data_IF_443917146465
#
_entry.id   IF_443917146465
#
_cell.length_a   1.000
_cell.length_b   1.000
_cell.length_c   1.000
_cell.angle_alpha   90.00
_cell.angle_beta   90.00
_cell.angle_gamma   90.00
#
_symmetry.space_group_name_H-M   'P 1'
#
loop_
_entity.id
_entity.type
_entity.pdbx_description
1 polymer ?
#
# COMPACT_ATOMS: atom_id res chain seq x y z
N UNK A 1 -40.32 9.56 -0.02
CA UNK A 1 -39.54 9.05 -0.65
C UNK A 1 -39.66 8.15 -2.21
N UNK A 2 -40.88 7.65 -2.19
CA UNK A 2 -41.23 7.10 -3.46
C UNK A 2 -41.47 7.81 -4.69
N UNK A 3 -42.01 9.22 -4.65
CA UNK A 3 -42.03 10.15 -5.53
C UNK A 3 -40.82 10.61 -6.20
N UNK A 4 -39.73 10.28 -5.55
CA UNK A 4 -38.85 11.03 -6.28
C UNK A 4 -38.24 10.67 -7.80
N UNK A 5 -38.17 11.32 -8.60
CA UNK A 5 -37.44 11.04 -9.72
C UNK A 5 -36.18 9.88 -9.72
N UNK A 6 -36.20 8.96 -10.97
CA UNK A 6 -35.30 7.82 -10.80
C UNK A 6 -33.71 8.47 -10.17
N UNK A 7 -33.30 9.35 -10.92
CA UNK A 7 -32.19 10.05 -11.33
C UNK A 7 -31.83 10.61 -10.10
N UNK A 8 -32.87 11.16 -9.21
CA UNK A 8 -32.38 11.52 -7.96
C UNK A 8 -32.48 10.44 -6.91
N UNK A 9 -33.17 9.49 -7.11
CA UNK A 9 -32.53 8.06 -6.50
C UNK A 9 -31.24 7.34 -6.73
N UNK A 10 -31.43 7.73 -7.69
CA UNK A 10 -29.54 6.89 -8.16
C UNK A 10 -28.64 7.61 -7.87
N UNK A 11 -28.77 9.00 -7.50
CA UNK A 11 -27.61 10.26 -7.28
C UNK A 11 -27.35 10.03 -5.40
N UNK A 12 -29.08 9.84 -4.69
CA UNK A 12 -28.72 9.45 -3.44
C UNK A 12 -28.13 8.38 -3.05
N UNK A 13 -28.51 6.56 -3.53
CA UNK A 13 -27.61 5.49 -3.89
C UNK A 13 -26.24 5.94 -3.44
N UNK A 14 -25.53 6.91 -4.58
CA UNK A 14 -24.24 6.88 -4.94
C UNK A 14 -23.58 7.61 -3.89
N UNK A 15 -23.94 7.91 -2.50
CA UNK A 15 -23.68 8.29 -1.57
C UNK A 15 -24.00 7.71 0.08
N UNK A 16 -24.62 6.88 -0.24
CA UNK A 16 -24.72 5.92 0.83
C UNK A 16 -24.18 4.64 1.14
N UNK A 17 -23.24 4.09 2.30
CA UNK A 17 -22.88 2.98 2.61
C UNK A 17 -23.24 2.03 1.94
N UNK A 18 -22.44 0.80 1.87
CA UNK A 18 -22.59 -0.15 1.47
C UNK A 18 -24.18 -1.04 2.04
N UNK A 19 -23.91 -1.02 4.11
CA UNK A 19 -25.25 -1.48 4.98
C UNK A 19 -26.74 -0.54 4.50
N UNK A 20 -26.10 0.39 4.30
CA UNK A 20 -27.56 1.67 4.46
C UNK A 20 -28.67 1.34 2.85
N UNK A 21 -27.49 0.99 1.76
CA UNK A 21 -27.71 0.60 0.58
C UNK A 21 -28.59 -0.95 0.81
N UNK A 22 -27.64 -1.47 1.37
CA UNK A 22 -28.73 -3.13 1.60
C UNK A 22 -29.99 -2.59 2.10
N UNK A 23 -30.16 -2.45 3.61
CA UNK A 23 -31.57 -1.71 4.04
C UNK A 23 -32.32 -0.63 2.79
N UNK A 24 -31.97 -0.06 2.41
CA UNK A 24 -33.03 0.89 1.56
C UNK A 24 -33.35 -0.32 0.62
N UNK A 25 -32.53 -1.35 -0.15
CA UNK A 25 -32.83 -2.04 -0.95
C UNK A 25 -34.23 -2.90 -0.45
N UNK A 26 -34.18 -3.73 1.00
CA UNK A 26 -35.16 -4.20 1.21
C UNK A 26 -36.40 -3.62 1.55
N UNK A 27 -36.16 -2.31 2.15
CA UNK A 27 -37.31 -1.29 2.26
C UNK A 27 -38.51 -1.48 0.86
N UNK A 28 -38.29 -1.19 -0.23
CA UNK A 28 -39.23 -1.55 -1.40
C UNK A 28 -38.52 -2.12 -2.32
N UNK A 29 -39.44 -2.69 -3.25
CA UNK A 29 -39.07 -3.43 -4.84
C UNK A 29 -39.08 -2.42 -5.78
N UNK A 30 -39.19 -0.75 -5.45
CA UNK A 30 -39.07 0.29 -6.64
C UNK A 30 -37.32 0.80 -5.84
N UNK A 31 -36.66 0.46 -4.71
CA UNK A 31 -35.60 0.87 -4.27
C UNK A 31 -33.93 -0.01 -4.54
N UNK A 32 -35.12 -1.53 -4.57
CA UNK A 32 -34.22 -2.71 -4.93
C UNK A 32 -33.24 -2.39 -6.46
N UNK A 33 -34.31 -1.78 -7.47
CA UNK A 33 -34.22 -1.29 -8.49
C UNK A 33 -33.03 -0.80 -8.68
N UNK A 34 -32.84 0.58 -7.66
CA UNK A 34 -32.03 1.50 -8.07
C UNK A 34 -30.46 1.17 -7.15
N UNK A 35 -30.88 0.59 -5.90
CA UNK A 35 -30.03 0.26 -4.99
C UNK A 35 -28.90 -0.74 -5.38
N UNK A 36 -29.18 -1.77 -6.39
CA UNK A 36 -28.86 -2.82 -7.33
C UNK A 36 -27.66 -2.48 -7.84
N UNK A 37 -27.78 -1.38 -8.45
CA UNK A 37 -27.06 -0.87 -9.64
C UNK A 37 -25.33 -0.43 -8.64
N UNK A 38 -25.53 0.38 -7.21
CA UNK A 38 -24.68 1.16 -6.70
C UNK A 38 -24.21 -0.62 -5.70
N UNK A 39 -24.81 -0.99 -5.61
CA UNK A 39 -24.74 -2.66 -4.30
C UNK A 39 -23.48 -3.31 -5.44
N UNK A 40 -23.62 -3.38 -6.73
CA UNK A 40 -23.23 -4.02 -7.65
C UNK A 40 -21.60 -3.64 -8.13
N UNK A 41 -21.52 -1.83 -7.92
CA UNK A 41 -20.58 -1.46 -8.62
C UNK A 41 -18.76 -1.87 -8.13
N UNK A 42 -19.30 -2.38 -6.67
CA UNK A 42 -17.97 -3.05 -6.37
C UNK A 42 -18.47 -4.43 -5.90
N UNK A 43 -17.74 -5.79 -7.00
CA UNK A 43 -18.09 -6.56 -6.30
C UNK A 43 -17.07 -7.55 -5.88
N UNK A 44 -16.94 -8.40 -4.46
CA UNK A 44 -15.62 -9.00 -3.59
C UNK A 44 -16.55 -11.03 -4.40
N UNK A 45 -15.73 -11.31 -5.06
CA UNK A 45 -15.97 -13.13 -4.69
C UNK A 45 -15.36 -13.36 -3.69
N UNK A 46 -15.79 -14.31 -2.96
CA UNK A 46 -14.25 -14.96 -2.59
C UNK A 46 -15.02 -16.92 -1.84
N UNK A 47 -14.01 -17.04 -2.49
CA UNK A 47 -13.93 -19.16 -1.65
C UNK A 47 -14.90 -19.33 -0.84
N UNK A 48 -14.63 -18.94 0.21
CA UNK A 48 -15.05 -19.32 1.49
C UNK A 48 -15.99 -18.87 2.01
N UNK A 49 -17.28 -17.97 1.13
CA UNK A 49 -18.24 -17.16 1.19
C UNK A 49 -19.32 -17.99 0.73
N UNK A 50 -20.69 -18.13 1.58
CA UNK A 50 -21.45 -18.55 1.42
C UNK A 50 -22.33 -18.02 -0.32
N UNK A 51 -22.40 -16.80 -0.23
CA UNK A 51 -22.98 -16.33 -1.62
C UNK A 51 -22.47 -15.44 -2.46
N UNK A 52 -20.82 -16.93 -2.66
CA UNK A 52 -20.21 -16.08 -3.69
C UNK A 52 -20.68 -16.76 -4.99
N UNK A 53 -21.55 -17.91 -5.00
CA UNK A 53 -22.07 -18.15 -6.06
C UNK A 53 -23.19 -17.74 -6.42
N UNK A 54 -24.34 -17.73 -5.80
CA UNK A 54 -25.09 -16.76 -6.13
C UNK A 54 -25.28 -15.41 -6.89
N UNK A 55 -24.15 -14.45 -6.31
CA UNK A 55 -23.70 -13.02 -6.58
C UNK A 55 -23.53 -13.72 -8.53
N UNK A 56 -22.19 -14.55 -8.58
CA UNK A 56 -21.53 -14.87 -9.71
C UNK A 56 -22.82 -14.85 -10.53
N UNK A 57 -24.02 -16.08 -10.15
CA UNK A 57 -24.64 -16.22 -11.56
C UNK A 57 -25.81 -15.15 -11.33
N UNK A 58 -25.88 -14.18 -10.29
CA UNK A 58 -26.62 -12.90 -10.73
C UNK A 58 -25.91 -12.13 -11.50
N UNK A 59 -24.83 -11.72 -11.74
CA UNK A 59 -24.22 -11.26 -12.19
C UNK A 59 -24.02 -11.94 -13.64
N UNK A 60 -23.94 -13.09 -14.10
CA UNK A 60 -23.96 -13.77 -15.36
C UNK A 60 -25.28 -13.72 -16.02
N UNK A 61 -26.47 -13.95 -15.06
CA UNK A 61 -28.31 -14.10 -15.58
C UNK A 61 -28.13 -12.11 -15.57
N UNK A 62 -27.54 -11.36 -15.43
CA UNK A 62 -28.24 -9.63 -15.44
C UNK A 62 -26.85 -9.18 -16.18
N UNK A 63 -26.89 -9.33 -17.55
CA UNK A 63 -25.83 -8.39 -18.07
C UNK A 63 -25.72 -7.09 -18.23
N UNK A 64 -26.87 -6.64 -17.66
CA UNK A 64 -26.91 -4.94 -17.66
C UNK A 64 -25.82 -5.14 -16.17
N UNK A 65 -25.79 -5.59 -15.05
CA UNK A 65 -25.44 -5.60 -14.12
C UNK A 65 -23.73 -5.91 -14.24
N UNK A 66 -23.29 -6.89 -15.08
CA UNK A 66 -22.49 -7.29 -15.65
C UNK A 66 -21.40 -5.81 -15.85
N UNK A 67 -22.36 -5.63 -16.82
CA UNK A 67 -21.74 -4.39 -17.80
C UNK A 67 -20.97 -2.93 -16.72
N UNK A 68 -21.71 -2.36 -15.52
CA UNK A 68 -21.82 -1.89 -14.62
C UNK A 68 -20.95 -1.82 -13.29
N UNK A 69 -20.45 -3.00 -13.50
CA UNK A 69 -19.57 -3.26 -12.45
C UNK A 69 -18.10 -2.61 -12.79
N UNK A 70 -17.70 -1.99 -12.09
CA UNK A 70 -16.59 -1.01 -12.19
C UNK A 70 -15.40 -1.55 -11.71
N UNK A 71 -15.45 -2.54 -10.02
CA UNK A 71 -14.55 -2.80 -9.69
C UNK A 71 -14.82 -4.74 -9.32
N UNK A 72 -13.98 -5.54 -9.64
CA UNK A 72 -13.96 -6.60 -9.05
C UNK A 72 -12.95 -7.46 -8.45
N UNK A 73 -13.07 -7.85 -7.56
CA UNK A 73 -12.39 -8.90 -6.72
C UNK A 73 -12.64 -10.67 -6.56
N UNK A 74 -11.60 -10.84 -6.91
CA UNK A 74 -11.75 -12.44 -7.12
C UNK A 74 -10.54 -13.26 -6.16
N UNK A 75 -11.47 -13.62 -4.68
CA UNK A 75 -10.07 -14.27 -3.74
C UNK A 75 -10.75 -15.41 -3.66
N UNK A 76 -9.31 -16.40 -3.85
CA UNK A 76 -9.53 -17.87 -3.79
C UNK A 76 -8.90 -18.23 -2.20
N UNK A 77 -9.51 -18.79 -1.50
CA UNK A 77 -9.20 -19.50 -0.34
C UNK A 77 -8.08 -20.37 -0.19
N UNK A 78 -6.97 -20.55 0.70
CA UNK A 78 -5.40 -21.40 0.18
C UNK A 78 -5.83 -22.54 0.09
N UNK A 79 -6.93 -23.00 1.59
CA UNK A 79 -7.56 -24.10 1.84
C UNK A 79 -8.22 -24.69 0.43
N UNK A 80 -8.49 -24.17 -0.33
CA UNK A 80 -9.42 -24.51 -1.31
C UNK A 80 -9.46 -25.59 -1.82
N UNK A 81 -8.13 -26.14 -2.25
CA UNK A 81 -7.90 -27.57 -3.04
C UNK A 81 -8.10 -28.40 -2.08
N UNK A 82 -8.35 -28.42 -1.07
CA UNK A 82 -8.49 -29.25 0.05
C UNK A 82 -9.54 -29.51 0.70
N UNK A 83 -10.74 -28.33 0.10
CA UNK A 83 -12.11 -28.29 0.97
C UNK A 83 -12.72 -29.40 0.01
N UNK A 84 -13.47 -30.76 0.65
CA UNK A 84 -14.46 -31.72 0.36
C UNK A 84 -15.19 -30.83 -0.39
N UNK A 85 -16.06 -29.70 -0.70
CA UNK A 85 -16.57 -29.33 -1.90
C UNK A 85 -16.78 -29.71 -3.62
N UNK A 86 -15.19 -30.25 -3.30
CA UNK A 86 -15.02 -30.95 -4.72
C UNK A 86 -16.09 -32.31 -5.16
N UNK A 87 -16.76 -32.66 -5.05
CA UNK A 87 -17.84 -34.19 -5.31
C UNK A 87 -18.86 -33.65 -6.29
N UNK A 88 -19.04 -32.40 -6.64
CA UNK A 88 -20.11 -32.05 -7.58
C UNK A 88 -18.80 -31.77 -9.39
N UNK A 89 -18.93 -32.77 -10.02
CA UNK A 89 -18.36 -33.15 -11.24
C UNK A 89 -18.27 -31.86 -12.64
N UNK A 90 -18.44 -30.69 -12.38
CA UNK A 90 -18.40 -29.38 -12.95
C UNK A 90 -17.49 -28.33 -12.59
N UNK A 91 -16.88 -27.98 -11.42
CA UNK A 91 -17.05 -26.18 -11.33
C UNK A 91 -15.81 -25.69 -11.46
N UNK A 92 -15.46 -24.65 -12.64
CA UNK A 92 -14.70 -23.91 -12.28
C UNK A 92 -15.13 -22.78 -11.22
N UNK A 93 -14.58 -22.30 -10.18
CA UNK A 93 -15.23 -20.92 -9.67
C UNK A 93 -15.76 -19.94 -9.98
N UNK A 94 -14.98 -19.36 -10.86
CA UNK A 94 -15.00 -18.36 -12.18
C UNK A 94 -15.13 -18.75 -13.22
N UNK A 95 -16.48 -18.79 -14.25
CA UNK A 95 -16.59 -18.93 -15.63
C UNK A 95 -16.07 -17.81 -16.07
N UNK A 96 -14.61 -17.80 -17.00
CA UNK A 96 -13.83 -16.93 -17.61
C UNK A 96 -14.62 -15.81 -18.37
N UNK A 97 -15.40 -16.24 -18.98
CA UNK A 97 -16.72 -15.67 -20.16
C UNK A 97 -17.26 -14.67 -19.19
N UNK A 98 -17.50 -14.47 -18.30
CA UNK A 98 -18.33 -13.32 -17.21
C UNK A 98 -17.37 -12.01 -17.63
N UNK A 99 -16.51 -12.24 -17.69
CA UNK A 99 -15.46 -10.80 -18.43
C UNK A 99 -15.96 -9.94 -19.80
N UNK A 100 -16.29 -10.92 -20.63
CA UNK A 100 -17.29 -10.60 -21.63
C UNK A 100 -18.57 -9.48 -21.45
N UNK A 101 -19.01 -9.79 -20.46
CA UNK A 101 -20.45 -9.14 -19.90
C UNK A 101 -19.43 -7.65 -19.15
N UNK A 102 -18.60 -7.84 -18.72
CA UNK A 102 -18.29 -6.46 -17.86
C UNK A 102 -17.27 -5.73 -18.56
N UNK A 103 -17.74 -4.76 -19.58
CA UNK A 103 -16.75 -3.95 -20.92
C UNK A 103 -17.24 -2.26 -19.85
N UNK A 104 -17.64 -2.40 -18.47
CA UNK A 104 -17.60 -0.95 -17.77
C UNK A 104 -15.99 -1.30 -16.51
N UNK A 105 -15.17 -2.74 -16.68
CA UNK A 105 -14.27 -3.05 -15.59
C UNK A 105 -13.77 -1.55 -15.78
N UNK A 106 -13.09 -0.89 -14.11
CA UNK A 106 -12.07 -0.17 -14.28
C UNK A 106 -10.47 -1.09 -13.04
N UNK A 107 -11.51 -1.78 -12.43
CA UNK A 107 -9.85 -2.06 -11.20
C UNK A 107 -10.42 -3.83 -11.37
N UNK A 108 -9.40 -4.51 -11.39
CA UNK A 108 -9.39 -5.96 -11.14
C UNK A 108 -8.47 -6.51 -10.50
N UNK A 109 -8.56 -7.66 -9.61
CA UNK A 109 -7.99 -7.82 -8.48
C UNK A 109 -8.22 -9.93 -8.35
N UNK A 110 -7.00 -10.41 -8.76
CA UNK A 110 -6.54 -11.61 -8.52
C UNK A 110 -6.29 -11.78 -6.97
N UNK A 111 -6.26 -12.70 -6.38
CA UNK A 111 -5.72 -13.24 -4.97
C UNK A 111 -5.83 -14.68 -4.85
N UNK A 112 -4.74 -15.19 -5.50
CA UNK A 112 -4.69 -17.15 -6.12
C UNK A 112 -5.48 -17.32 -6.92
N UNK A 113 -5.28 -18.38 -7.78
CA UNK A 113 -5.62 -19.28 -8.93
C UNK A 113 -7.13 -18.72 -8.55
N UNK A 114 -7.88 -18.18 -9.68
CA UNK A 114 -9.20 -18.07 -9.65
C UNK A 114 -9.47 -19.80 -9.76
N UNK A 115 -9.20 -20.47 -10.34
CA UNK A 115 -9.45 -21.55 -11.41
C UNK A 115 -8.44 -23.01 -11.26
N UNK A 116 -9.04 -24.25 -10.91
CA UNK A 116 -8.23 -25.31 -10.74
C UNK A 116 -8.96 -26.24 -11.68
N UNK A 117 -9.15 -26.73 -13.01
CA UNK A 117 -9.93 -27.42 -14.06
C UNK A 117 -9.97 -28.98 -13.55
N UNK A 118 -10.90 -29.48 -13.68
CA UNK A 118 -11.87 -30.70 -13.61
C UNK A 118 -10.84 -31.70 -13.80
N UNK A 119 -9.54 -31.63 -14.92
CA UNK A 119 -9.08 -32.53 -15.70
C UNK A 119 -7.21 -32.65 -14.66
N UNK A 120 -7.05 -32.01 -14.25
CA UNK A 120 -5.94 -31.83 -13.21
C UNK A 120 -5.37 -30.92 -14.16
N UNK A 121 -5.51 -30.18 -15.54
CA UNK A 121 -5.25 -29.13 -16.75
C UNK A 121 -5.53 -27.60 -16.14
N UNK A 122 -4.72 -26.88 -15.28
CA UNK A 122 -4.87 -25.92 -14.59
C UNK A 122 -5.20 -24.78 -15.77
N UNK A 123 -6.74 -24.20 -15.60
CA UNK A 123 -6.77 -23.05 -16.50
C UNK A 123 -5.82 -22.31 -16.35
N UNK A 124 -4.90 -21.82 -17.61
CA UNK A 124 -3.89 -21.18 -17.63
C UNK A 124 -4.46 -19.50 -17.45
N UNK A 125 -3.74 -18.86 -16.38
CA UNK A 125 -4.08 -17.48 -15.71
C UNK A 125 -4.02 -16.31 -16.94
N UNK A 126 -2.78 -17.09 -18.10
CA UNK A 126 -3.16 -16.43 -19.09
C UNK A 126 -4.48 -16.19 -20.05
N UNK A 127 -4.72 -17.17 -20.51
CA UNK A 127 -6.40 -16.97 -20.77
C UNK A 127 -7.31 -16.23 -20.39
N UNK A 128 -7.55 -16.44 -19.03
CA UNK A 128 -8.21 -15.56 -18.14
C UNK A 128 -7.82 -13.98 -18.62
N UNK A 129 -6.74 -13.49 -18.15
CA UNK A 129 -5.99 -12.24 -18.78
C UNK A 129 -6.45 -11.99 -20.15
N UNK A 130 -6.53 -12.98 -21.25
CA UNK A 130 -6.48 -12.75 -22.75
C UNK A 130 -7.90 -12.95 -23.11
N UNK A 131 -9.19 -13.10 -22.19
CA UNK A 131 -10.38 -12.97 -22.06
C UNK A 131 -10.51 -11.53 -21.63
N UNK A 132 -10.37 -10.68 -20.38
CA UNK A 132 -9.52 -8.82 -19.98
C UNK A 132 -9.60 -8.65 -20.87
N UNK A 133 -8.42 -8.62 -21.20
CA UNK A 133 -7.69 -7.89 -21.76
C UNK A 133 -8.74 -6.98 -23.42
N UNK A 134 -9.62 -8.69 -23.94
CA UNK A 134 -10.28 -8.36 -25.09
C UNK A 134 -11.93 -7.51 -24.95
N UNK A 135 -12.43 -7.93 -23.37
CA UNK A 135 -13.54 -7.12 -23.07
C UNK A 135 -13.73 -5.89 -21.97
N UNK A 136 -12.54 -6.12 -21.61
CA UNK A 136 -12.55 -4.92 -20.79
C UNK A 136 -11.33 -3.69 -21.15
N UNK A 137 -11.80 -3.06 -22.00
CA UNK A 137 -11.03 -2.23 -22.62
C UNK A 137 -10.75 -0.64 -21.52
N UNK A 138 -11.97 -0.44 -20.58
CA UNK A 138 -11.82 0.30 -19.81
C UNK A 138 -10.60 0.20 -18.40
N UNK A 139 -9.92 -0.99 -18.59
CA UNK A 139 -9.20 -1.19 -17.11
C UNK A 139 -8.08 -0.66 -16.58
N UNK A 140 -7.72 0.36 -15.81
CA UNK A 140 -7.05 1.16 -15.22
C UNK A 140 -6.29 0.29 -14.24
N UNK A 141 -6.68 -0.47 -13.86
CA UNK A 141 -5.92 -0.90 -12.34
C UNK A 141 -6.24 -2.97 -12.48
N UNK A 142 -4.93 -3.43 -12.45
CA UNK A 142 -4.56 -4.42 -12.00
C UNK A 142 -4.18 -5.17 -11.10
N UNK A 143 -4.39 -6.13 -9.77
CA UNK A 143 -3.59 -6.12 -8.76
C UNK A 143 -3.83 -7.95 -9.19
N UNK A 144 -2.86 -8.72 -8.60
CA UNK A 144 -2.06 -9.97 -9.13
C UNK A 144 -1.60 -10.42 -7.86
N UNK A 145 -2.00 -11.08 -6.92
CA UNK A 145 -1.39 -11.61 -5.34
C UNK A 145 -1.21 -12.98 -5.50
N UNK A 146 -0.27 -13.84 -4.72
CA UNK A 146 -0.11 -15.01 -4.27
C UNK A 146 -0.63 -16.01 -5.78
N UNK A 147 -0.65 -15.78 -6.85
CA UNK A 147 -0.90 -16.24 -8.16
C UNK A 147 0.29 -17.74 -7.93
N UNK A 148 -0.29 -19.13 -8.46
CA UNK A 148 0.62 -20.05 -8.64
C UNK A 148 0.58 -20.04 -10.54
N UNK A 149 1.63 -20.13 -11.02
CA UNK A 149 1.86 -20.02 -12.44
C UNK A 149 1.87 -21.61 -12.50
N UNK A 150 0.64 -22.40 -13.26
CA UNK A 150 1.79 -23.57 -14.37
C UNK A 150 2.50 -23.55 -14.87
N UNK A 151 3.93 -24.34 -14.73
CA UNK A 151 5.00 -24.84 -16.08
C UNK A 151 4.21 -24.38 -17.60
N UNK A 152 4.19 -22.76 -18.18
CA UNK A 152 3.66 -23.19 -19.65
C UNK A 152 4.82 -23.06 -20.23
N UNK A 153 5.21 -24.56 -21.24
CA UNK A 153 6.02 -24.17 -22.57
C UNK A 153 6.08 -22.59 -23.12
N UNK A 154 6.62 -22.13 -22.97
CA UNK A 154 7.06 -19.92 -23.48
C UNK A 154 6.87 -20.68 -24.92
N UNK A 155 6.98 -21.56 -25.63
CA UNK A 155 6.47 -21.76 -27.14
C UNK A 155 4.89 -22.09 -27.62
N UNK A 156 4.46 -22.36 -26.32
CA UNK A 156 3.24 -22.74 -26.11
C UNK A 156 2.26 -20.96 -26.36
N UNK A 157 3.08 -20.48 -25.60
CA UNK A 157 2.58 -18.94 -26.62
C UNK A 157 2.38 -18.29 -27.67
N UNK A 158 1.83 -18.74 -28.17
CA UNK A 158 1.58 -18.50 -29.64
C UNK A 158 0.71 -17.54 -30.26
N UNK A 159 -0.68 -17.51 -29.14
CA UNK A 159 -1.29 -16.77 -28.58
C UNK A 159 -0.76 -14.71 -28.72
N UNK A 160 -1.46 -14.45 -29.99
CA UNK A 160 -1.25 -12.65 -29.74
C UNK A 160 -2.06 -12.33 -28.50
N UNK A 161 -1.85 -11.81 -27.34
CA UNK A 161 -2.55 -11.19 -26.21
C UNK A 161 -3.36 -9.81 -27.12
N UNK A 162 -4.35 -9.80 -27.03
CA UNK A 162 -4.96 -8.20 -27.40
C UNK A 162 -4.64 -7.28 -27.29
N UNK A 163 -5.23 -6.41 -27.62
CA UNK A 163 -4.54 -5.13 -26.99
C UNK A 163 -4.56 -4.87 -26.08
N UNK A 164 -3.39 -4.63 -25.32
CA UNK A 164 -3.44 -4.52 -23.53
C UNK A 164 -4.58 -3.00 -23.31
N UNK A 165 -5.37 -2.97 -22.29
CA UNK A 165 -5.60 -1.96 -21.72
C UNK A 165 -5.00 -0.98 -21.17
N UNK A 166 -5.27 0.43 -21.45
CA UNK A 166 -4.55 1.59 -20.77
C UNK A 166 -4.22 1.55 -19.14
N UNK A 167 -3.47 0.45 -18.66
CA UNK A 167 -3.49 0.22 -17.48
C UNK A 167 -2.84 1.49 -16.79
N UNK A 168 -2.83 2.02 -15.60
CA UNK A 168 -1.95 3.18 -14.57
C UNK A 168 -1.26 2.38 -13.45
N UNK A 169 -2.21 1.74 -12.89
CA UNK A 169 -1.88 0.73 -11.84
C UNK A 169 -1.97 -0.51 -11.83
N UNK A 170 -0.30 -0.95 -11.65
CA UNK A 170 -0.18 -2.58 -11.57
C UNK A 170 0.39 -3.07 -9.88
N UNK A 171 -0.50 -3.63 -9.41
CA UNK A 171 0.26 -4.52 -8.09
C UNK A 171 0.14 -6.03 -8.60
N UNK A 172 1.50 -6.54 -8.25
CA UNK A 172 1.54 -7.69 -8.47
C UNK A 172 3.12 -8.68 -7.18
N UNK A 173 2.21 -9.63 -6.81
CA UNK A 173 2.87 -10.25 -5.56
C UNK A 173 2.84 -11.80 -6.01
N UNK A 174 4.15 -12.50 -6.08
CA UNK A 174 4.23 -13.75 -6.23
C UNK A 174 4.51 -14.65 -4.73
N UNK A 175 4.27 -15.61 -4.47
CA UNK A 175 5.01 -16.63 -3.31
C UNK A 175 6.27 -17.13 -3.99
N UNK A 176 7.35 -16.89 -2.94
CA UNK A 176 8.99 -17.32 -3.09
C UNK A 176 9.22 -18.27 -3.72
N UNK A 177 7.92 -19.63 -4.14
CA UNK A 177 8.51 -21.11 -4.76
C UNK A 177 8.30 -21.23 -5.79
N UNK A 178 7.54 -20.44 -6.56
CA UNK A 178 6.76 -21.03 -7.97
C UNK A 178 8.33 -20.78 -8.50
N UNK A 179 8.43 -21.59 -9.55
CA UNK A 179 9.47 -21.61 -10.34
C UNK A 179 9.28 -21.19 -11.90
N UNK A 180 8.34 -19.64 -11.88
CA UNK A 180 7.96 -18.99 -13.06
C UNK A 180 8.83 -18.47 -13.53
N UNK A 181 8.77 -18.44 -15.10
CA UNK A 181 9.44 -17.69 -15.79
C UNK A 181 8.65 -16.25 -16.08
N UNK A 182 9.51 -15.02 -15.17
CA UNK A 182 9.20 -13.80 -14.98
C UNK A 182 9.10 -13.22 -16.50
N UNK A 183 9.73 -13.82 -17.34
CA UNK A 183 9.42 -13.31 -19.16
C UNK A 183 8.20 -13.37 -19.59
N UNK A 184 7.51 -14.33 -19.34
CA UNK A 184 6.03 -14.34 -19.67
C UNK A 184 5.18 -13.70 -18.23
N UNK A 185 5.16 -13.55 -17.29
CA UNK A 185 4.49 -12.58 -16.74
C UNK A 185 4.75 -10.99 -16.73
N UNK A 186 5.98 -10.63 -17.18
CA UNK A 186 6.15 -9.22 -18.01
C UNK A 186 5.51 -9.24 -19.31
N UNK A 187 6.03 -9.92 -20.19
CA UNK A 187 5.23 -9.66 -21.39
C UNK A 187 3.85 -10.27 -21.48
N UNK A 188 2.87 -10.46 -20.32
CA UNK A 188 1.74 -11.36 -20.34
C UNK A 188 0.90 -9.68 -19.47
N UNK A 189 1.95 -9.12 -18.68
CA UNK A 189 1.14 -7.74 -17.78
C UNK A 189 1.44 -6.50 -18.59
N UNK A 190 2.83 -6.57 -19.13
CA UNK A 190 3.50 -5.19 -19.49
C UNK A 190 3.60 -5.20 -21.44
N UNK A 191 2.76 -3.84 -21.84
CA UNK A 191 3.57 -3.96 -22.88
C UNK A 191 4.87 -2.88 -23.00
N UNK A 192 5.52 -3.41 -23.82
CA UNK A 192 6.83 -2.95 -23.99
C UNK A 192 7.00 -1.45 -24.26
N UNK A 193 5.87 -0.49 -24.27
CA UNK A 193 6.47 0.89 -23.69
C UNK A 193 4.68 0.83 -22.95
N UNK A 194 4.60 1.39 -21.90
CA UNK A 194 3.48 1.90 -21.17
C UNK A 194 3.70 3.40 -20.21
N UNK A 195 2.25 3.45 -19.58
CA UNK A 195 1.83 4.64 -19.31
C UNK A 195 1.55 4.49 -18.51
N UNK A 196 1.96 2.97 -16.97
CA UNK A 196 1.37 2.92 -15.80
C UNK A 196 2.62 4.03 -15.03
N UNK A 197 1.64 4.61 -13.96
CA UNK A 197 2.40 5.33 -12.99
C UNK A 197 1.98 5.14 -11.51
N UNK A 198 1.49 4.19 -11.61
CA UNK A 198 2.00 3.26 -10.15
C UNK A 198 2.20 1.53 -10.07
N UNK A 199 3.35 1.37 -9.77
CA UNK A 199 3.78 -0.22 -10.05
C UNK A 199 4.36 -0.34 -8.53
N UNK A 200 3.25 -1.84 -7.96
CA UNK A 200 3.99 -2.38 -7.04
C UNK A 200 4.58 -3.77 -7.43
N UNK A 201 5.51 -4.17 -6.81
CA UNK A 201 5.94 -5.38 -7.27
C UNK A 201 6.70 -6.61 -5.90
N UNK A 202 6.18 -7.19 -5.71
CA UNK A 202 6.74 -8.18 -5.00
C UNK A 202 7.22 -9.63 -5.38
N UNK A 203 8.76 -9.92 -5.78
CA UNK A 203 9.31 -10.30 -7.17
C UNK A 203 9.62 -11.93 -6.43
N UNK A 204 9.75 -12.33 -4.77
CA UNK A 204 9.48 -13.38 -4.50
C UNK A 204 11.39 -14.06 -4.54
N UNK A 205 12.09 -13.10 -4.03
CA UNK A 205 13.52 -13.94 -4.11
C UNK A 205 14.05 -14.35 -4.92
N UNK A 206 13.63 -14.24 -6.66
CA UNK A 206 14.44 -15.02 -7.95
C UNK A 206 15.17 -13.46 -8.72
N UNK A 207 16.50 -13.31 -8.71
CA UNK A 207 17.17 -12.23 -9.65
C UNK A 207 16.95 -12.15 -11.06
N UNK A 208 16.51 -13.41 -11.11
CA UNK A 208 16.25 -13.09 -12.87
C UNK A 208 15.25 -12.29 -13.43
N UNK A 209 14.40 -12.00 -12.25
CA UNK A 209 13.01 -11.41 -12.39
C UNK A 209 13.15 -9.83 -13.25
N UNK A 210 13.90 -9.16 -12.05
CA UNK A 210 14.16 -7.84 -12.33
C UNK A 210 14.66 -7.80 -14.41
N UNK A 211 15.42 -8.49 -14.47
CA UNK A 211 16.46 -8.45 -16.08
C UNK A 211 15.13 -8.76 -16.89
N UNK A 212 13.86 -9.33 -16.86
CA UNK A 212 13.05 -9.22 -18.01
C UNK A 212 11.99 -7.53 -18.04
N UNK A 213 12.05 -6.84 -16.75
CA UNK A 213 11.32 -5.47 -16.45
C UNK A 213 12.57 -4.18 -16.94
N UNK A 214 13.37 -4.96 -17.26
CA UNK A 214 14.33 -4.21 -17.98
C UNK A 214 13.75 -3.63 -19.89
N UNK A 215 13.19 -4.72 -19.95
CA UNK A 215 12.77 -4.77 -21.51
C UNK A 215 11.33 -3.87 -22.05
N UNK A 216 11.13 -3.62 -20.26
CA UNK A 216 9.81 -2.11 -20.73
C UNK A 216 10.10 -1.14 -20.06
N UNK A 217 9.97 -0.29 -21.43
CA UNK A 217 9.77 1.47 -20.90
C UNK A 217 8.61 1.67 -20.60
N UNK A 218 8.86 2.76 -18.83
CA UNK A 218 7.35 3.10 -18.72
C UNK A 218 7.70 4.32 -18.08
N UNK A 219 6.59 5.45 -19.11
CA UNK A 219 6.75 6.67 -19.73
C UNK A 219 6.38 7.77 -18.58
N UNK A 220 6.01 7.05 -18.14
CA UNK A 220 5.06 7.94 -16.88
C UNK A 220 5.02 7.40 -15.28
N UNK A 221 6.19 6.42 -14.71
CA UNK A 221 6.19 5.88 -13.59
C UNK A 221 6.72 6.98 -12.58
N UNK A 222 5.71 7.16 -11.44
CA UNK A 222 5.88 7.93 -10.54
C UNK A 222 5.89 7.16 -9.20
N UNK A 223 5.28 6.31 -9.15
CA UNK A 223 5.23 5.58 -7.90
C UNK A 223 5.81 4.37 -7.69
N UNK A 224 6.85 3.47 -7.23
CA UNK A 224 7.73 2.35 -7.31
C UNK A 224 7.85 1.45 -6.03
N UNK A 225 7.14 0.38 -5.91
CA UNK A 225 7.24 -0.24 -4.37
C UNK A 225 8.35 -1.74 -4.80
N UNK A 226 9.29 -1.44 -4.03
CA UNK A 226 9.95 -3.12 -4.67
C UNK A 226 10.03 -4.05 -3.34
N UNK A 227 9.70 -5.44 -3.72
CA UNK A 227 9.75 -6.03 -2.23
C UNK A 227 10.71 -7.59 -2.65
N UNK A 228 11.12 -7.72 -1.84
CA UNK A 228 11.58 -8.93 -1.61
C UNK A 228 13.06 -9.28 -2.20
N UNK A 229 13.98 -8.38 -2.71
CA UNK A 229 14.46 -8.17 -4.06
C UNK A 229 16.03 -8.88 -3.48
N UNK A 230 16.24 -9.64 -3.69
CA UNK A 230 17.93 -10.47 -3.06
C UNK A 230 19.12 -9.91 -3.58
N UNK A 231 20.56 -9.78 -3.04
CA UNK A 231 21.81 -9.25 -3.69
C UNK A 231 22.15 -9.71 -5.53
N UNK A 232 21.45 -10.43 -5.83
CA UNK A 232 21.63 -10.93 -7.20
C UNK A 232 20.69 -10.62 -8.34
N UNK A 233 19.88 -9.80 -8.17
CA UNK A 233 18.99 -9.10 -8.25
C UNK A 233 19.29 -7.55 -8.26
N UNK A 234 20.01 -6.88 -7.21
CA UNK A 234 19.96 -5.70 -7.33
C UNK A 234 20.53 -4.82 -8.19
N UNK A 235 21.65 -5.57 -8.87
CA UNK A 235 22.21 -4.89 -10.16
C UNK A 235 20.96 -4.10 -11.45
N UNK A 236 20.52 -5.11 -11.56
CA UNK A 236 19.62 -5.48 -12.34
C UNK A 236 18.01 -3.75 -11.76
N UNK A 237 18.20 -4.00 -10.65
CA UNK A 237 17.05 -3.17 -10.16
C UNK A 237 18.18 -1.40 -10.54
N UNK A 238 19.02 -1.58 -9.75
CA UNK A 238 20.02 -0.27 -10.13
C UNK A 238 19.66 0.70 -11.66
N UNK A 239 20.22 -0.70 -12.81
CA UNK A 239 19.63 -0.25 -14.10
C UNK A 239 18.09 0.43 -13.97
N UNK A 240 17.48 -0.47 -13.86
CA UNK A 240 15.97 -0.19 -13.93
C UNK A 240 15.50 1.49 -13.20
N UNK A 241 16.15 1.50 -11.94
CA UNK A 241 16.37 2.78 -11.69
C UNK A 241 16.41 4.30 -12.27
N UNK A 242 17.74 3.66 -12.82
CA UNK A 242 18.60 4.83 -13.46
C UNK A 242 17.72 5.20 -15.40
N UNK A 243 17.23 4.00 -15.64
CA UNK A 243 16.43 4.03 -16.43
C UNK A 243 14.51 4.85 -16.88
N UNK A 244 14.69 5.39 -15.24
CA UNK A 244 12.73 5.68 -15.04
C UNK A 244 13.02 7.09 -14.31
N UNK A 245 13.81 7.88 -14.54
CA UNK A 245 14.22 9.18 -13.69
C UNK A 245 12.14 10.05 -13.35
N UNK A 246 11.34 9.46 -13.69
CA UNK A 246 10.58 10.09 -13.30
C UNK A 246 9.60 9.82 -12.01
N UNK A 247 10.15 8.91 -11.28
CA UNK A 247 9.60 8.05 -10.12
C UNK A 247 9.94 9.21 -9.17
N UNK A 248 9.18 9.76 -8.32
CA UNK A 248 8.93 10.20 -7.34
C UNK A 248 9.14 10.10 -5.96
N UNK A 249 8.64 8.84 -5.61
CA UNK A 249 8.13 7.51 -4.57
C UNK A 249 8.72 6.79 -4.55
N UNK A 250 9.43 6.25 -4.32
CA UNK A 250 10.46 4.56 -3.94
C UNK A 250 9.87 4.24 -2.60
N UNK A 251 9.90 2.71 -2.72
CA UNK A 251 9.31 1.84 -1.60
C UNK A 251 10.38 0.69 -1.88
N UNK A 252 11.58 0.15 -0.94
CA UNK A 252 12.08 -0.20 -1.16
C UNK A 252 12.07 -1.60 0.27
N UNK A 253 11.71 -2.39 -0.10
CA UNK A 253 10.92 -3.25 1.97
C UNK A 253 12.01 -4.37 1.38
N UNK A 254 12.63 -5.27 2.13
CA UNK A 254 13.07 -6.57 2.32
C UNK A 254 14.01 -7.04 1.17
N UNK A 255 15.09 -5.77 1.05
CA UNK A 255 15.82 -5.20 -0.43
C UNK A 255 17.36 -5.38 0.23
N UNK A 256 18.25 -6.76 -0.47
CA UNK A 256 19.57 -6.43 -0.61
C UNK A 256 20.94 -5.11 -0.69
N UNK A 257 21.38 -4.87 0.50
CA UNK A 257 22.38 -3.71 -0.27
C UNK A 257 23.06 -3.43 -1.55
N UNK A 258 23.20 -2.66 -2.13
CA UNK A 258 23.78 -2.76 -3.73
C UNK A 258 24.62 -1.67 -4.11
N UNK A 259 25.88 -1.77 -4.87
CA UNK A 259 26.43 -0.60 -5.62
C UNK A 259 25.85 -0.24 -6.78
N UNK A 260 24.76 1.06 -6.68
CA UNK A 260 24.31 1.50 -7.48
C UNK A 260 25.26 1.58 -8.97
N UNK A 261 25.30 1.00 -10.16
CA UNK A 261 26.16 0.94 -11.13
C UNK A 261 26.03 2.25 -12.01
N UNK A 262 27.45 3.02 -11.74
CA UNK A 262 27.67 4.33 -11.87
C UNK A 262 27.84 4.87 -13.52
N UNK A 263 27.43 3.81 -14.45
CA UNK A 263 27.48 4.09 -15.53
C UNK A 263 27.28 5.33 -16.88
N UNK A 264 26.14 6.20 -15.90
CA UNK A 264 25.78 7.12 -16.32
C UNK A 264 25.75 8.63 -15.71
N UNK A 265 26.74 9.33 -15.84
CA UNK A 265 26.92 10.49 -15.06
C UNK A 265 25.53 11.48 -14.60
N UNK A 266 24.95 11.14 -15.34
CA UNK A 266 23.31 11.35 -14.85
C UNK A 266 22.91 10.63 -13.17
N UNK A 267 22.41 11.86 -12.28
CA UNK A 267 22.26 11.15 -11.07
C UNK A 267 20.55 10.50 -11.08
N UNK A 268 20.47 9.47 -10.54
CA UNK A 268 19.64 8.66 -10.35
C UNK A 268 18.24 8.61 -9.99
N UNK A 269 17.19 9.29 -10.42
CA UNK A 269 16.18 9.36 -9.76
C UNK A 269 16.19 11.16 -9.42
N UNK A 270 16.20 12.21 -10.44
CA UNK A 270 16.19 13.35 -10.08
C UNK A 270 14.98 14.06 -9.63
N UNK A 271 13.84 12.71 -10.12
CA UNK A 271 12.37 13.89 -9.17
C UNK A 271 11.90 13.16 -8.27
N UNK A 272 13.22 12.22 -7.42
CA UNK A 272 13.16 11.81 -6.03
C UNK A 272 12.11 12.34 -5.31
N UNK A 273 11.16 12.53 -4.42
CA UNK A 273 10.29 13.54 -3.43
C UNK A 273 10.34 12.50 -2.10
N UNK A 274 10.18 10.93 -2.49
CA UNK A 274 9.81 10.31 -0.86
C UNK A 274 10.67 8.77 -1.24
N UNK A 275 10.91 8.16 -0.17
CA UNK A 275 11.52 7.01 0.15
C UNK A 275 11.44 6.26 1.35
N UNK A 276 11.15 5.10 1.51
CA UNK A 276 11.15 4.18 1.86
C UNK A 276 12.41 3.08 1.65
N UNK A 277 12.62 2.72 2.80
CA UNK A 277 14.19 1.39 2.41
C UNK A 277 14.70 1.57 3.83
N UNK A 278 15.41 0.10 4.09
CA UNK A 278 16.65 -0.14 5.11
C UNK A 278 17.43 0.97 5.03
N UNK A 279 18.19 1.45 6.40
CA UNK A 279 19.24 2.42 6.41
C UNK A 279 21.05 1.78 5.63
N UNK A 280 20.74 0.89 5.55
CA UNK A 280 22.18 0.33 4.78
C UNK A 280 21.58 -0.06 3.56
N UNK A 281 20.48 0.09 2.82
CA UNK A 281 19.77 0.43 0.64
C UNK A 281 20.21 1.63 1.20
N UNK A 282 19.69 2.92 1.79
CA UNK A 282 19.88 4.53 1.85
C UNK A 282 21.51 4.64 1.50
N UNK A 283 21.98 3.99 2.58
CA UNK A 283 23.48 4.60 2.21
C UNK A 283 23.94 3.60 0.83
N UNK A 284 23.84 2.41 0.12
CA UNK A 284 24.30 2.24 -0.67
C UNK A 284 23.97 3.14 -1.88
N UNK A 285 22.48 3.61 -2.23
CA UNK A 285 21.86 4.39 -3.04
C UNK A 285 22.26 6.05 -3.22
N UNK A 286 22.72 6.06 -1.90
CA UNK A 286 23.33 7.87 -2.00
C UNK A 286 24.88 7.61 -3.02
N UNK A 287 25.43 6.95 -3.04
CA UNK A 287 26.87 6.73 -3.90
C UNK A 287 26.42 7.47 -5.76
N UNK A 288 24.88 6.80 -5.77
CA UNK A 288 24.26 7.11 -7.30
C UNK A 288 23.27 7.84 -7.16
N UNK A 289 22.37 8.69 -6.26
CA UNK A 289 21.30 9.07 -6.40
C UNK A 289 21.65 10.52 -5.10
N UNK A 290 22.34 11.32 -5.55
CA UNK A 290 22.20 12.61 -4.81
C UNK A 290 20.81 13.26 -4.40
N UNK A 291 19.76 13.19 -5.33
CA UNK A 291 18.08 13.18 -5.03
C UNK A 291 18.00 12.57 -3.35
N UNK A 292 18.50 11.70 -2.59
CA UNK A 292 18.00 11.24 -1.75
C UNK A 292 17.88 12.31 -0.27
N UNK A 293 19.06 13.10 -0.35
CA UNK A 293 19.47 14.29 0.87
C UNK A 293 18.33 15.16 -0.05
N UNK A 294 17.85 15.62 -0.31
CA UNK A 294 16.49 16.56 -0.84
C UNK A 294 14.91 15.80 -0.71
N UNK A 295 14.87 14.71 -0.65
CA UNK A 295 13.22 14.04 0.16
C UNK A 295 12.68 14.71 0.88
N UNK A 296 11.44 14.78 0.65
CA UNK A 296 10.89 15.97 1.29
C UNK A 296 9.86 14.61 2.40
N UNK A 297 9.93 13.68 2.46
CA UNK A 297 9.69 12.06 3.03
C UNK A 297 10.42 11.12 3.06
N UNK A 298 10.90 10.69 4.18
CA UNK A 298 11.89 9.41 4.68
C UNK A 298 11.02 8.50 5.51
N UNK A 299 10.63 7.64 4.70
CA UNK A 299 10.50 5.81 5.79
C UNK A 299 11.61 5.24 6.06
N UNK A 300 11.88 5.49 7.48
CA UNK A 300 12.62 4.30 7.57
C UNK A 300 12.50 2.65 8.11
N UNK A 301 12.61 1.89 7.46
CA UNK A 301 12.33 0.16 7.53
C UNK A 301 13.53 -0.21 8.50
N UNK A 302 13.10 -0.62 9.90
CA UNK A 302 14.17 -1.05 10.63
C UNK A 302 13.94 -2.72 11.07
N UNK A 303 12.94 -3.27 10.15
CA UNK A 303 12.92 -4.89 10.22
C UNK A 303 13.60 -5.55 9.69
N UNK A 304 14.29 -6.33 10.63
CA UNK A 304 14.96 -7.80 10.52
C UNK A 304 16.39 -6.81 10.54
N UNK A 305 16.79 -5.42 11.24
CA UNK A 305 17.18 -4.81 11.32
C UNK A 305 18.69 -5.51 12.21
N UNK A 306 19.49 -5.61 12.71
CA UNK A 306 20.61 -6.33 13.86
C UNK A 306 20.71 -4.66 14.97
N UNK A 307 21.49 -4.50 13.88
CA UNK A 307 22.89 -3.31 14.82
C UNK A 307 22.33 -1.97 13.69
N UNK A 308 20.81 -1.41 14.33
CA UNK A 308 20.07 -0.55 14.02
C UNK A 308 20.64 1.09 14.26
N UNK A 309 21.35 1.22 15.47
CA UNK A 309 22.69 2.52 15.80
C UNK A 309 23.46 2.64 14.81
N UNK A 310 24.48 1.26 14.55
CA UNK A 310 25.39 1.77 13.31
C UNK A 310 25.07 2.17 12.20
N UNK A 311 23.82 1.30 11.89
CA UNK A 311 23.17 1.49 10.24
C UNK A 311 23.00 2.90 9.89
N UNK A 312 22.15 3.27 10.82
CA UNK A 312 21.40 4.64 10.83
C UNK A 312 22.58 5.33 11.36
N UNK A 313 23.93 5.60 11.96
CA UNK A 313 24.80 6.28 11.91
C UNK A 313 25.93 6.10 10.77
N UNK A 314 25.93 4.84 10.27
CA UNK A 314 26.85 5.31 8.56
C UNK A 314 25.28 5.50 7.88
N UNK A 315 24.29 5.57 7.66
CA UNK A 315 23.48 6.14 6.73
C UNK A 315 24.08 7.54 6.75
N UNK A 316 23.50 8.14 8.04
CA UNK A 316 23.80 9.55 7.89
C UNK A 316 25.20 9.99 8.07
N UNK A 317 26.33 9.58 7.97
CA UNK A 317 27.85 9.62 7.49
C UNK A 317 27.77 9.65 5.85
N UNK A 318 27.35 8.78 5.50
CA UNK A 318 27.17 8.97 3.74
C UNK A 318 25.82 9.65 3.27
N UNK A 319 24.91 9.83 3.46
CA UNK A 319 24.04 10.69 3.15
C UNK A 319 24.19 12.25 2.77
N UNK A 320 24.97 11.96 3.78
CA UNK A 320 25.08 13.70 5.19
C UNK A 320 23.64 14.18 5.18
N UNK A 321 23.01 13.71 5.82
CA UNK A 321 21.30 14.46 6.40
C UNK A 321 20.43 14.76 5.36
N UNK A 322 19.52 15.29 5.78
CA UNK A 322 18.28 15.22 4.74
C UNK A 322 17.33 16.65 5.19
N UNK A 323 17.52 17.96 4.59
CA UNK A 323 17.69 19.12 4.85
C UNK A 323 15.96 19.83 4.38
N UNK A 324 15.70 18.99 3.47
CA UNK A 324 14.38 19.39 3.08
C UNK A 324 13.27 18.43 3.31
N UNK A 325 13.75 17.46 4.09
CA UNK A 325 13.01 16.90 5.21
C UNK A 325 11.21 17.38 5.96
N UNK A 326 10.40 17.05 5.61
CA UNK A 326 9.08 17.41 6.11
C UNK A 326 8.46 16.27 6.51
N UNK A 327 8.34 15.40 6.45
CA UNK A 327 7.57 14.26 7.12
C UNK A 327 8.73 12.93 7.33
N UNK A 328 9.09 12.50 8.79
CA UNK A 328 10.05 11.41 9.14
C UNK A 328 9.12 10.34 9.64
N UNK A 329 9.23 8.69 9.22
CA UNK A 329 8.48 8.14 9.51
C UNK A 329 9.10 6.82 10.07
N UNK A 330 9.04 5.98 10.90
CA UNK A 330 9.86 4.90 11.32
C UNK A 330 8.75 3.66 11.35
N UNK A 331 8.66 2.91 10.66
CA UNK A 331 7.93 1.34 10.49
C UNK A 331 8.03 0.46 11.64
N UNK A 332 8.98 0.65 13.06
CA UNK A 332 8.90 -0.09 13.87
C UNK A 332 9.20 0.66 14.97
N UNK A 333 8.92 -0.45 16.30
CA UNK A 333 8.78 0.73 17.53
C UNK A 333 10.16 0.28 18.21
N UNK A 334 10.92 1.48 18.83
CA UNK A 334 12.46 2.13 18.89
C UNK A 334 12.42 2.05 20.33
N UNK A 335 14.15 1.59 20.61
CA UNK A 335 14.05 2.06 22.15
C UNK A 335 15.09 3.43 21.83
N UNK A 336 14.89 4.55 23.23
CA UNK A 336 15.19 5.52 23.48
C UNK A 336 17.04 5.69 23.19
N UNK A 337 17.43 4.28 22.57
CA UNK A 337 18.88 4.44 22.13
C UNK A 337 19.00 4.63 20.96
N UNK A 338 17.90 3.79 20.39
CA UNK A 338 18.06 4.60 19.06
C UNK A 338 17.26 5.67 18.71
N UNK A 339 16.23 6.15 19.20
CA UNK A 339 16.06 7.44 19.04
C UNK A 339 17.01 8.29 19.31
N UNK A 340 17.79 8.63 20.08
CA UNK A 340 19.49 9.62 20.61
C UNK A 340 20.21 9.22 18.71
N UNK A 341 20.19 8.54 18.29
CA UNK A 341 20.74 8.29 16.77
C UNK A 341 19.85 9.07 15.70
N UNK A 342 18.23 8.77 15.83
CA UNK A 342 17.44 9.69 14.84
C UNK A 342 17.54 10.78 15.17
N UNK A 343 17.54 11.45 16.34
CA UNK A 343 17.45 13.10 16.39
C UNK A 343 18.81 13.78 15.75
N UNK A 344 19.74 12.61 15.01
CA UNK A 344 20.89 13.71 14.49
C UNK A 344 20.40 13.92 13.01
N UNK A 345 19.41 12.94 12.70
CA UNK A 345 18.22 13.62 11.52
C UNK A 345 18.11 14.86 11.31
N UNK A 346 17.63 15.46 13.15
CA UNK A 346 17.14 17.00 13.55
C UNK A 346 18.49 17.75 12.91
N UNK A 347 19.31 17.39 12.99
CA UNK A 347 20.51 18.38 13.19
C UNK A 347 20.83 19.21 11.43
N UNK A 348 20.21 18.82 10.37
CA UNK A 348 19.97 19.04 9.09
C UNK A 348 18.50 19.27 8.78
N UNK A 349 17.66 19.01 9.44
CA UNK A 349 16.27 19.04 8.89
C UNK A 349 15.34 20.12 9.67
N UNK A 350 15.68 20.87 9.03
CA UNK A 350 14.95 21.79 10.27
C UNK A 350 13.25 22.03 10.13
N UNK A 351 13.00 21.82 8.88
CA UNK A 351 11.61 21.85 8.19
C UNK A 351 10.74 20.82 8.71
N UNK A 352 11.19 19.64 9.50
CA UNK A 352 10.07 18.87 9.32
C UNK A 352 9.31 19.04 10.66
N UNK A 353 7.94 18.88 9.79
CA UNK A 353 6.46 19.58 10.18
C UNK A 353 6.12 18.47 11.23
N UNK A 354 6.15 16.58 10.58
CA UNK A 354 5.29 16.09 10.77
C UNK A 354 6.16 13.92 11.44
N UNK A 355 5.65 13.81 12.75
CA UNK A 355 6.74 12.71 12.47
C UNK A 355 5.58 11.33 13.08
N UNK A 356 6.23 9.87 12.63
CA UNK A 356 5.32 8.99 12.72
C UNK A 356 6.01 8.12 13.42
N UNK A 357 5.76 7.20 14.12
CA UNK A 357 7.00 6.16 14.94
C UNK A 357 6.15 5.51 16.04
N UNK A 358 6.68 4.14 16.52
CA UNK A 358 6.30 3.81 18.04
C UNK A 358 7.45 4.02 18.78
N UNK A 359 7.07 3.89 20.11
CA UNK A 359 8.17 3.72 20.94
C UNK A 359 8.33 3.12 22.41
N UNK A 360 8.97 2.54 22.93
CA UNK A 360 9.15 1.62 23.68
C UNK A 360 9.06 2.72 24.86
N UNK A 361 8.01 2.46 25.73
CA UNK A 361 8.58 3.86 27.06
C UNK A 361 7.90 2.49 28.31
N UNK A 362 8.92 1.83 28.90
CA UNK A 362 8.83 1.22 29.78
C UNK A 362 8.85 2.52 31.31
N UNK A 363 9.35 3.45 31.11
CA UNK A 363 9.84 3.80 32.21
C UNK A 363 9.68 5.49 31.91
N UNK A 364 8.76 6.64 33.35
CA UNK A 364 8.69 7.86 32.70
C UNK A 364 10.34 8.54 32.36
N UNK A 365 11.22 8.37 32.52
CA UNK A 365 12.96 8.29 32.12
C UNK A 365 12.72 8.31 30.84
N UNK A 366 12.32 7.43 30.14
CA UNK A 366 12.00 7.28 28.66
C UNK A 366 11.25 8.42 27.86
N UNK A 367 10.55 8.66 28.26
CA UNK A 367 9.36 9.75 28.07
C UNK A 367 10.15 10.76 28.24
N UNK A 368 10.89 11.67 29.27
CA UNK A 368 11.41 12.38 29.28
C UNK A 368 12.70 12.68 28.11
N UNK A 369 13.22 11.15 27.73
CA UNK A 369 13.96 11.19 26.84
C UNK A 369 13.59 11.76 25.43
N UNK A 370 12.64 11.12 24.74
CA UNK A 370 12.01 11.18 24.16
C UNK A 370 10.94 12.81 23.80
N UNK A 371 10.70 13.71 24.61
CA UNK A 371 10.67 14.90 24.79
C UNK A 371 11.38 15.63 24.37
N UNK A 372 12.98 15.32 25.03
CA UNK A 372 14.49 16.24 24.46
C UNK A 372 14.70 15.74 23.18
N UNK A 373 14.28 14.35 22.86
CA UNK A 373 14.53 14.37 21.07
C UNK A 373 13.87 14.94 20.66
N UNK A 374 12.45 15.38 20.56
CA UNK A 374 11.66 15.89 19.86
C UNK A 374 11.85 17.30 19.96
N UNK A 375 12.80 17.63 20.98
CA UNK A 375 12.43 19.24 21.08
C UNK A 375 13.59 19.52 20.23
N UNK A 376 14.53 18.87 19.05
CA UNK A 376 15.39 19.26 18.35
C UNK A 376 14.71 19.59 16.97
N UNK A 377 13.19 19.48 16.68
CA UNK A 377 12.54 19.49 15.56
C UNK A 377 11.88 20.85 15.78
N UNK A 378 12.59 22.27 16.05
CA UNK A 378 11.46 23.63 16.51
C UNK A 378 9.85 23.59 15.61
N UNK A 379 10.15 22.98 14.74
CA UNK A 379 8.96 23.58 13.37
C UNK A 379 7.96 22.26 13.49
N UNK A 380 8.17 20.96 14.52
CA UNK A 380 7.11 20.00 14.65
C UNK A 380 5.96 20.14 15.30
N UNK A 381 5.11 19.91 14.38
CA UNK A 381 3.56 20.51 14.33
C UNK A 381 2.77 19.38 14.46
N UNK A 382 2.93 17.92 14.10
CA UNK A 382 2.40 16.75 14.46
C UNK A 382 3.09 15.78 14.75
N UNK A 383 2.67 14.63 16.10
CA UNK A 383 4.03 13.57 16.43
C UNK A 383 2.57 12.43 16.16
N UNK A 384 2.80 11.41 15.81
CA UNK A 384 1.87 10.17 15.83
C UNK A 384 2.80 9.17 16.06
N UNK A 385 2.38 8.40 17.18
CA UNK A 385 2.46 7.24 18.30
C UNK A 385 2.20 6.09 17.83
N UNK A 386 2.71 5.05 17.59
CA UNK A 386 2.64 3.85 17.07
C UNK A 386 2.29 2.94 18.28
N UNK A 387 3.02 2.65 19.47
CA UNK A 387 2.90 2.08 20.37
C UNK A 387 3.50 2.87 21.72
N UNK A 388 2.88 2.86 22.69
CA UNK A 388 2.92 3.19 24.30
C UNK A 388 3.04 2.13 25.41
N UNK A 389 4.05 0.85 24.64
CA UNK A 389 3.15 -0.56 25.59
C UNK A 389 4.25 -0.47 27.27
N UNK A 390 3.28 -0.91 27.96
CA UNK A 390 4.01 -1.62 29.54
C UNK A 390 4.43 -2.79 29.56
N UNK A 391 5.60 -3.00 30.19
CA UNK A 391 5.64 -4.58 31.18
C UNK A 391 4.19 -4.72 31.56
N UNK A 392 4.61 -5.85 33.08
CA UNK A 392 3.51 -6.18 33.24
C UNK A 392 2.50 -5.16 34.54
N UNK A 393 2.90 -3.88 34.55
CA UNK A 393 2.21 -2.82 35.70
C UNK A 393 2.28 -1.84 34.64
N UNK A 394 0.75 -1.90 34.70
CA UNK A 394 0.10 -0.45 33.45
C UNK A 394 0.42 0.95 34.11
N UNK A 395 1.19 1.70 33.20
CA UNK A 395 1.18 3.06 34.21
C UNK A 395 -0.71 3.51 34.36
N UNK A 396 0.04 4.86 35.41
CA UNK A 396 -1.47 5.63 35.45
C UNK A 396 -1.75 6.51 34.71
N UNK A 397 -2.72 6.57 34.32
CA UNK A 397 -3.33 7.77 33.16
C UNK A 397 -2.58 8.95 33.76
N UNK A 398 -2.45 9.60 35.19
CA UNK A 398 -1.32 10.70 35.60
C UNK A 398 -0.11 10.39 35.13
N UNK A 399 0.39 9.18 34.79
CA UNK A 399 2.03 9.11 34.50
C UNK A 399 1.78 10.15 32.91
N UNK A 400 1.26 8.93 31.91
CA UNK A 400 1.02 9.06 30.68
C UNK A 400 0.54 10.69 30.24
N UNK A 401 -0.38 11.45 31.65
CA UNK A 401 -0.56 12.82 30.73
C UNK A 401 0.80 13.79 30.96
N UNK A 402 1.24 13.30 32.44
CA UNK A 402 2.65 14.22 32.44
C UNK A 402 3.76 14.31 31.69
N UNK A 403 3.19 13.16 30.89
CA UNK A 403 4.77 12.48 30.13
C UNK A 403 4.51 13.46 28.38
N UNK A 404 2.91 13.62 28.46
CA UNK A 404 2.53 14.21 26.99
C UNK A 404 2.44 15.54 26.83
N UNK A 405 2.52 16.17 28.28
CA UNK A 405 2.11 17.84 28.53
C UNK A 405 3.55 18.12 28.57
N UNK A 406 4.94 17.12 29.30
CA UNK A 406 6.45 18.03 28.91
C UNK A 406 6.86 17.65 27.48
N UNK A 407 6.17 16.84 26.59
CA UNK A 407 6.50 16.70 25.08
C UNK A 407 5.88 18.38 24.84
N UNK A 408 4.81 18.41 25.01
CA UNK A 408 4.26 19.45 24.53
C UNK A 408 4.35 20.72 25.12
N UNK A 409 4.95 20.96 25.87
CA UNK A 409 5.51 22.13 26.57
C UNK A 409 7.15 22.44 26.25
N UNK A 410 7.97 21.17 25.68
CA UNK A 410 9.21 21.21 25.00
C UNK A 410 9.22 21.45 23.49
N UNK A 411 7.98 21.47 22.87
CA UNK A 411 7.84 21.72 21.58
C UNK A 411 6.80 22.16 21.17
N UNK A 412 7.13 23.50 21.16
CA UNK A 412 5.98 25.18 21.11
C UNK A 412 5.46 25.35 19.93
N UNK A 413 5.69 24.24 18.23
CA UNK A 413 5.00 24.41 17.26
C UNK A 413 3.98 23.14 17.55
N UNK A 414 3.87 22.44 18.20
CA UNK A 414 2.99 20.79 18.32
C UNK A 414 1.67 21.30 18.59
N UNK A 415 1.13 20.88 17.27
CA UNK A 415 -0.50 21.33 17.35
C UNK A 415 -1.14 19.56 17.58
N UNK A 416 -0.78 18.59 17.75
CA UNK A 416 -1.24 17.23 18.26
C UNK A 416 -0.24 16.61 18.24
N UNK A 417 -0.57 15.73 19.03
CA UNK A 417 0.09 14.60 19.16
C UNK A 417 -1.42 13.03 19.26
N UNK A 418 -1.23 12.38 18.32
CA UNK A 418 -1.64 11.04 18.34
C UNK A 418 -1.37 9.95 18.82
N UNK A 419 -2.44 9.19 19.37
CA UNK A 419 -1.90 7.94 20.27
C UNK A 419 -2.57 7.02 19.53
N UNK A 420 -1.73 5.63 18.73
CA UNK A 420 -2.71 4.52 17.93
C UNK A 420 -2.00 3.33 19.65
N UNK A 421 -2.83 2.35 19.58
CA UNK A 421 -3.07 0.89 20.13
C UNK A 421 -2.84 0.01 19.55
N UNK A 422 -1.83 -0.92 20.13
CA UNK A 422 -1.68 -2.22 19.17
C UNK A 422 -2.45 -3.49 19.01
N UNK A 423 -3.55 -3.45 20.28
CA UNK A 423 -4.18 -4.47 20.56
C UNK A 423 -5.43 -4.38 19.44
N UNK A 424 -5.68 -2.97 18.87
CA UNK A 424 -6.91 -3.08 18.43
C UNK A 424 -6.74 -3.60 16.95
N UNK A 425 -7.27 -4.00 15.71
CA UNK A 425 -7.23 -4.59 14.24
C UNK A 425 -7.47 -3.17 13.93
N UNK A 426 -8.22 -2.22 14.00
CA UNK A 426 -7.98 -1.33 13.35
C UNK A 426 -6.76 0.07 13.69
N UNK A 427 -6.65 0.81 12.63
CA UNK A 427 -5.50 1.80 12.98
C UNK A 427 -6.69 2.98 13.75
N UNK A 428 -7.24 2.66 14.80
CA UNK A 428 -8.65 3.93 15.46
C UNK A 428 -6.73 4.71 16.43
N UNK A 429 -6.94 6.22 16.16
CA UNK A 429 -6.55 7.05 17.16
C UNK A 429 -7.39 7.09 17.69
N UNK A 430 -6.73 6.61 19.23
CA UNK A 430 -7.64 6.65 20.52
C UNK A 430 -7.17 7.68 21.25
N UNK A 431 -6.57 8.33 21.08
CA UNK A 431 -6.60 9.74 21.54
C UNK A 431 -5.95 10.59 20.93
N UNK A 432 -6.31 12.08 20.58
CA UNK A 432 -5.77 13.68 20.26
C UNK A 432 -5.49 13.86 21.35
N UNK A 433 -4.11 14.31 21.45
CA UNK A 433 -3.60 15.95 22.60
C UNK A 433 -3.88 16.78 21.54
N UNK A 434 -4.29 17.70 21.85
CA UNK A 434 -4.48 18.96 21.37
C UNK A 434 -4.01 20.12 21.75
N UNK A 435 -2.24 20.38 21.63
CA UNK A 435 -1.71 21.44 22.54
C UNK A 435 -2.02 22.81 22.38
N UNK A 436 -2.35 23.49 20.96
CA UNK A 436 -2.34 24.76 20.80
C UNK A 436 -3.87 25.37 21.59
N UNK A 437 -4.24 24.55 22.15
CA UNK A 437 -5.71 25.17 23.22
C UNK A 437 -5.58 25.14 24.79
N UNK A 438 -5.32 25.99 25.39
CA UNK A 438 -5.11 26.01 27.06
C UNK A 438 -3.87 25.46 27.52
N UNK A 439 -3.77 26.35 28.93
CA UNK A 439 -2.94 25.63 29.80
C UNK A 439 -4.04 24.54 30.74
N UNK A 440 -4.62 24.43 30.29
CA UNK A 440 -5.21 22.95 30.90
C UNK A 440 -5.95 22.04 29.87
N UNK A 441 -4.98 21.64 28.76
CA UNK A 441 -5.41 21.24 27.57
C UNK A 441 -6.20 19.62 28.30
N UNK A 442 -7.06 19.44 28.17
CA UNK A 442 -8.37 18.07 28.52
C UNK A 442 -7.55 16.99 27.30
N UNK A 443 -6.82 16.32 27.98
CA UNK A 443 -7.24 15.18 27.49
C UNK A 443 -8.64 14.85 26.66
N UNK A 444 -8.47 15.36 25.25
CA UNK A 444 -10.14 14.79 24.55
C UNK A 444 -9.79 13.11 24.33
N UNK A 445 -10.65 12.32 24.89
CA UNK A 445 -10.65 10.65 24.58
C UNK A 445 -11.72 11.20 23.22
N UNK A 446 -10.92 10.95 21.93
CA UNK A 446 -11.68 11.13 20.69
C UNK A 446 -11.87 9.85 20.48
N UNK A 447 -12.96 8.78 20.67
CA UNK A 447 -13.26 7.96 19.72
C UNK A 447 -13.77 7.67 18.62
N UNK A 448 -12.74 6.80 17.97
CA UNK A 448 -13.27 6.77 16.36
C UNK A 448 -13.41 7.69 15.26
N UNK A 449 -11.78 7.82 14.83
CA UNK A 449 -12.07 8.05 13.17
C UNK A 449 -11.90 6.72 12.56
N UNK A 450 -12.99 6.25 11.49
CA UNK A 450 -13.67 5.05 10.96
C UNK A 450 -12.96 5.90 9.35
N UNK A 451 -12.04 5.92 9.31
CA UNK A 451 -11.18 6.31 7.83
C UNK A 451 -11.13 4.30 7.62
N UNK A 452 -12.01 4.28 6.50
CA UNK A 452 -12.40 2.97 5.88
C UNK A 452 -10.64 2.56 4.91
N UNK A 453 -10.41 1.10 4.97
CA UNK A 453 -9.21 0.65 4.21
C UNK A 453 -8.63 -0.76 4.67
N UNK A 454 -8.42 -2.01 4.36
CA UNK A 454 -8.55 -3.58 5.18
C UNK A 454 -7.49 -3.60 5.68
N UNK A 455 -6.10 -2.70 5.10
CA UNK A 455 -4.55 -3.39 5.55
C UNK A 455 -3.93 -2.50 6.63
N UNK A 456 -2.84 -3.04 7.75
CA UNK A 456 -2.33 -2.35 8.74
C UNK A 456 -0.87 -2.28 8.16
N UNK A 457 -0.57 -2.82 7.07
CA UNK A 457 0.42 -2.26 6.07
C UNK A 457 0.37 -0.91 5.46
N UNK A 458 -0.71 -1.25 4.65
CA UNK A 458 -0.84 0.16 3.65
C UNK A 458 -0.73 1.27 4.59
N UNK A 459 -1.34 1.48 5.78
CA UNK A 459 -1.64 2.86 6.20
C UNK A 459 -0.26 2.85 6.80
N UNK A 460 0.88 2.70 7.09
CA UNK A 460 1.94 3.03 7.69
C UNK A 460 2.96 3.48 6.57
N UNK A 461 2.50 3.62 4.93
CA UNK A 461 2.63 4.76 4.42
C UNK A 461 1.47 5.63 4.38
N UNK A 462 1.85 6.69 4.70
CA UNK A 462 1.00 8.05 4.74
C UNK A 462 0.25 8.11 3.40
N UNK A 463 -0.99 8.00 2.70
CA UNK A 463 -1.19 8.29 1.24
C UNK A 463 -0.81 9.75 1.20
N UNK A 464 0.95 9.80 0.40
CA UNK A 464 1.83 11.07 0.54
C UNK A 464 0.75 11.96 -0.75
N UNK A 465 0.13 11.41 -1.55
CA UNK A 465 -1.18 12.43 -2.30
C UNK A 465 -1.59 13.09 -1.80
N UNK A 466 -2.44 12.57 -0.54
CA UNK A 466 -3.44 13.11 0.19
C UNK A 466 -2.68 14.38 1.07
N UNK A 467 -1.58 14.27 1.54
CA UNK A 467 -1.04 14.82 2.88
C UNK A 467 -0.84 16.33 2.14
N UNK A 468 -0.27 16.33 0.29
CA UNK A 468 -0.28 17.80 -0.14
C UNK A 468 -1.58 18.78 -0.59
N UNK A 469 -2.54 18.12 -0.25
CA UNK A 469 -4.05 18.63 -0.18
C UNK A 469 -4.46 19.21 0.86
N UNK A 470 -4.09 18.13 1.87
CA UNK A 470 -4.49 18.35 3.75
C UNK A 470 -3.95 19.77 4.23
N UNK A 471 -2.27 19.50 3.88
CA UNK A 471 -1.23 20.64 4.55
C UNK A 471 -1.98 22.16 4.15
N UNK A 472 -2.31 22.08 2.87
CA UNK A 472 -3.28 23.44 2.28
C UNK A 472 -4.49 24.05 3.66
N UNK A 473 -5.09 22.58 4.34
CA UNK A 473 -5.89 23.34 4.53
C UNK A 473 -5.83 23.36 5.80
N UNK A 474 -4.95 23.28 6.99
CA UNK A 474 -4.61 23.01 8.27
C UNK A 474 -4.38 24.27 8.24
N UNK A 475 -3.68 25.24 7.44
CA UNK A 475 -3.08 26.44 7.38
C UNK A 475 -4.15 27.59 7.06
N UNK A 476 -5.36 27.02 7.27
CA UNK A 476 -6.55 27.97 6.66
C UNK A 476 -7.84 27.63 8.03
N UNK A 477 -7.44 27.24 9.23
CA UNK A 477 -8.51 26.62 10.21
C UNK A 477 -7.80 27.69 11.48
#
# INVERSE_FOLDING_TARGET
MENLPAELLAHICSFLERSVLADFALTAKSYLAHARWQLYTAVTLRSDHLFSSETFRLLLDNPQLSKRTVSLAIDTDPDWETHDFITADDNTWIEPNIFKLMGGLRTLRFRRSPCVSRDGNTVNFLDILNIVYEHCANLTELTVMELEWSPVDPRAFTGKLHDRPPLRKVVYSSLRSSGIDWTLVVYSIFSPTTSITHLDLLIGGNADNFSALETVSFTSLLTLYLRDIPAQGTPHMGRFLAAHPTIKHLFLVDVDPFTPTTATGLGILPALVSIQAQPVVLTSLSSGCERIRQVSVLILDLAGVVEVVRDIAAMLHFVGGFPELLHCSIMQVISAEVLDVITLIAQESNQLTYWTGGFYCHETREVVKISRAFAAFPDLQRLDIFEWTYSATTPTKKQIAKGLTSLAHDNANLACICLFMDQLPTNEIVRVYNVRHHPKAAVREVYACTEGGPYLRERRCVDLAAMSLDMIALSEW
#
